data_IF_078813263238
#
_entry.id   IF_078813263238
#
_cell.length_a   1.000
_cell.length_b   1.000
_cell.length_c   1.000
_cell.angle_alpha   90.00
_cell.angle_beta   90.00
_cell.angle_gamma   90.00
#
_symmetry.space_group_name_H-M   'P 1'
#
loop_
_entity.id
_entity.type
_entity.pdbx_description
1 polymer ?
#
# COMPACT_ATOMS: atom_id res chain seq x y z
N UNK A 1 -14.89 -14.52 30.58
CA UNK A 1 -14.33 -14.41 30.01
C UNK A 1 -14.14 -13.63 28.83
N UNK A 2 -13.83 -12.27 28.77
CA UNK A 2 -14.43 -11.28 27.25
C UNK A 2 -13.86 -11.56 26.39
N UNK A 3 -14.84 -11.56 25.64
CA UNK A 3 -15.18 -11.21 24.07
C UNK A 3 -13.40 -10.47 23.49
N UNK A 4 -12.73 -10.69 22.84
CA UNK A 4 -11.54 -10.13 22.37
C UNK A 4 -12.38 -9.60 20.90
N UNK A 5 -13.28 -8.47 21.29
CA UNK A 5 -13.54 -7.88 19.98
C UNK A 5 -12.38 -7.51 19.27
N UNK A 6 -11.97 -8.24 18.02
CA UNK A 6 -10.67 -8.08 17.44
C UNK A 6 -11.16 -6.53 16.37
N UNK A 7 -10.28 -5.66 17.02
CA UNK A 7 -10.48 -3.95 16.87
C UNK A 7 -10.23 -4.65 14.98
N UNK A 8 -10.97 -3.93 14.56
CA UNK A 8 -10.77 -4.11 12.92
C UNK A 8 -9.35 -3.10 13.06
N UNK A 9 -8.56 -3.77 12.42
CA UNK A 9 -7.42 -2.70 12.78
C UNK A 9 -6.97 -2.36 10.73
N UNK A 10 -6.86 -0.79 10.41
CA UNK A 10 -6.11 -0.44 9.55
C UNK A 10 -5.10 -1.16 8.85
N UNK A 11 -4.87 -1.99 7.82
CA UNK A 11 -3.29 -2.09 7.76
C UNK A 11 -2.47 -1.31 6.72
N UNK A 12 -1.73 -0.96 6.98
CA UNK A 12 -0.56 -0.16 6.05
C UNK A 12 0.65 -0.87 5.85
N UNK A 13 0.89 -0.88 4.13
CA UNK A 13 2.02 -2.03 4.05
C UNK A 13 3.18 -1.26 3.34
N UNK A 14 4.04 -1.70 4.05
CA UNK A 14 5.37 -0.89 3.84
C UNK A 14 6.30 -2.04 2.72
N UNK A 15 6.16 -1.45 1.50
CA UNK A 15 7.48 -1.98 0.12
C UNK A 15 7.70 -0.98 -0.51
N UNK A 16 8.92 -0.94 -1.15
CA UNK A 16 9.64 -0.37 -1.91
C UNK A 16 8.42 -0.13 -3.24
N UNK A 17 7.96 0.42 -3.98
CA UNK A 17 7.66 0.79 -5.32
C UNK A 17 7.76 1.53 -6.17
N UNK A 18 7.24 1.70 -7.62
CA UNK A 18 7.80 2.31 -8.86
C UNK A 18 7.08 3.78 -8.50
N UNK A 19 6.66 3.80 -7.31
CA UNK A 19 6.07 5.48 -6.40
C UNK A 19 6.74 6.25 -5.92
N UNK A 20 6.08 7.40 -5.65
CA UNK A 20 7.24 8.60 -5.15
C UNK A 20 6.92 7.97 -3.04
N UNK A 21 6.79 6.94 -2.98
CA UNK A 21 6.51 6.62 -1.53
C UNK A 21 5.83 5.18 -1.44
N UNK A 22 6.69 4.35 -0.34
CA UNK A 22 7.05 3.08 0.23
C UNK A 22 5.37 2.50 1.19
N UNK A 23 4.62 3.48 1.33
CA UNK A 23 3.61 3.75 2.29
C UNK A 23 2.28 3.33 1.32
N UNK A 24 1.60 2.53 1.70
CA UNK A 24 0.36 1.76 1.01
C UNK A 24 -0.28 1.57 2.22
N UNK A 25 -1.89 2.01 1.83
CA UNK A 25 -3.50 1.34 2.90
C UNK A 25 -3.76 0.88 1.39
N UNK A 26 -4.56 1.10 0.62
CA UNK A 26 -5.35 0.89 -0.72
C UNK A 26 -5.02 1.24 -1.98
N UNK A 27 -3.51 2.39 -1.75
CA UNK A 27 -2.91 2.88 -2.98
C UNK A 27 -1.65 3.69 -1.87
N UNK A 28 -0.83 4.12 -3.09
CA UNK A 28 0.18 4.59 -2.63
C UNK A 28 -0.19 6.08 -1.95
N UNK A 29 0.92 6.45 -0.70
CA UNK A 29 0.16 7.63 0.43
C UNK A 29 1.40 8.51 -0.19
N UNK A 30 0.83 9.69 -0.59
CA UNK A 30 1.92 10.72 -0.63
C UNK A 30 2.00 10.89 0.94
N UNK A 31 3.75 11.30 1.46
CA UNK A 31 4.14 11.74 2.13
C UNK A 31 3.80 12.82 2.84
N UNK A 32 3.87 13.62 2.51
CA UNK A 32 2.97 15.13 2.33
C UNK A 32 1.72 14.97 3.26
N UNK A 33 0.65 14.22 3.26
CA UNK A 33 -0.46 14.01 3.44
C UNK A 33 -0.59 13.02 4.88
N UNK A 34 0.73 12.28 5.48
CA UNK A 34 0.91 11.32 6.49
C UNK A 34 1.01 11.67 7.70
N UNK A 35 1.63 13.26 7.73
CA UNK A 35 1.93 14.10 8.74
C UNK A 35 3.27 13.18 9.50
N UNK A 36 4.07 12.20 9.00
CA UNK A 36 4.74 11.89 9.66
C UNK A 36 5.90 12.91 10.21
N UNK A 37 7.34 12.57 10.90
CA UNK A 37 8.47 13.35 10.75
C UNK A 37 8.91 13.43 9.73
N UNK A 38 9.26 14.45 10.05
CA UNK A 38 10.28 14.62 8.29
C UNK A 38 11.69 13.34 8.44
N UNK A 39 12.51 13.26 9.42
CA UNK A 39 13.12 12.76 9.66
C UNK A 39 12.82 10.87 9.45
N UNK A 40 11.70 10.36 10.12
CA UNK A 40 11.58 8.92 9.25
C UNK A 40 10.91 9.23 7.75
N UNK A 41 10.10 10.52 7.23
CA UNK A 41 10.08 10.36 5.86
C UNK A 41 11.40 10.25 5.02
N UNK A 42 12.57 10.54 5.01
CA UNK A 42 13.67 10.74 4.83
C UNK A 42 14.57 9.19 4.92
N UNK A 43 14.30 8.63 6.43
CA UNK A 43 14.57 7.59 6.85
C UNK A 43 13.94 6.35 5.69
N UNK A 44 12.64 7.00 5.36
CA UNK A 44 11.68 5.62 4.25
C UNK A 44 12.28 5.58 2.72
N UNK A 45 12.35 6.91 2.55
CA UNK A 45 13.28 7.22 1.27
C UNK A 45 14.51 6.82 1.18
N UNK A 46 15.44 6.77 1.85
CA UNK A 46 16.60 6.14 1.79
C UNK A 46 17.06 4.61 1.94
N UNK A 47 15.83 4.29 2.09
CA UNK A 47 15.72 2.81 2.70
C UNK A 47 15.19 2.19 1.44
N UNK A 48 13.89 3.02 0.65
CA UNK A 48 13.53 2.62 -0.45
C UNK A 48 14.74 3.08 -2.37
N UNK A 49 15.59 3.94 -1.84
CA UNK A 49 16.45 4.23 -2.89
C UNK A 49 17.86 3.05 -2.59
N UNK A 50 17.84 2.53 -0.67
CA UNK A 50 18.95 1.16 -1.10
C UNK A 50 18.40 0.63 -1.44
N UNK A 51 17.01 -0.21 -1.53
CA UNK A 51 16.18 -1.35 -1.81
C UNK A 51 16.55 -1.23 -3.73
N UNK A 52 16.47 -0.02 -4.25
CA UNK A 52 16.90 -0.17 -5.86
C UNK A 52 18.39 -0.65 -6.28
N UNK A 53 19.40 0.45 -5.26
CA UNK A 53 21.00 0.32 -5.59
C UNK A 53 21.23 -1.27 -5.50
N UNK A 54 20.55 -1.76 -4.39
CA UNK A 54 21.02 -2.96 -3.96
C UNK A 54 20.27 -4.47 -4.99
N UNK A 55 19.43 -3.84 -5.94
CA UNK A 55 19.27 -4.78 -7.37
C UNK A 55 20.42 -4.72 -8.41
N UNK A 56 20.30 -6.06 -8.96
CA UNK A 56 20.77 -6.16 -10.23
C UNK A 56 20.20 -5.33 -11.55
N UNK A 57 20.44 -5.60 -12.66
CA UNK A 57 19.32 -5.07 -13.72
C UNK A 57 18.36 -6.20 -13.46
N UNK A 58 18.33 -7.27 -13.62
CA UNK A 58 16.97 -8.57 -13.53
C UNK A 58 16.48 -8.80 -12.01
N UNK A 59 16.52 -7.53 -11.25
CA UNK A 59 15.77 -7.33 -9.99
C UNK A 59 16.04 -8.16 -9.36
N UNK A 60 17.52 -9.03 -8.71
CA UNK A 60 18.02 -9.90 -7.87
C UNK A 60 18.93 -8.91 -6.97
N UNK A 61 18.79 -9.55 -5.73
CA UNK A 61 20.13 -8.88 -4.71
C UNK A 61 21.20 -9.17 -5.41
N UNK A 62 21.98 -8.03 -4.82
CA UNK A 62 23.40 -7.65 -5.70
C UNK A 62 24.21 -8.75 -4.89
N UNK A 63 23.89 -8.79 -3.67
CA UNK A 63 24.66 -9.61 -2.49
C UNK A 63 23.59 -11.04 -1.17
N UNK A 64 23.69 -11.61 -0.64
CA UNK A 64 22.86 -11.67 0.92
C UNK A 64 23.02 -10.47 1.88
N UNK A 65 24.27 -10.11 1.97
CA UNK A 65 24.16 -9.03 3.13
C UNK A 65 23.54 -8.16 2.55
N UNK A 66 23.31 -7.52 1.37
CA UNK A 66 22.58 -6.56 0.85
C UNK A 66 20.79 -6.55 0.93
N UNK A 67 20.45 -7.74 0.85
CA UNK A 67 19.11 -8.15 1.32
C UNK A 67 18.84 -8.65 2.73
N UNK A 68 19.62 -9.04 3.42
CA UNK A 68 19.71 -9.11 4.76
C UNK A 68 19.73 -7.82 5.53
N UNK A 69 20.47 -6.82 5.27
CA UNK A 69 20.48 -5.31 5.79
C UNK A 69 18.83 -4.54 5.39
N UNK A 70 18.48 -4.84 3.88
CA UNK A 70 17.35 -4.50 3.73
C UNK A 70 16.30 -4.89 4.20
N UNK A 71 16.33 -6.04 4.72
CA UNK A 71 14.79 -6.27 5.49
C UNK A 71 14.83 -6.21 6.82
N UNK A 72 16.39 -6.02 7.44
CA UNK A 72 16.47 -5.44 8.75
C UNK A 72 15.92 -3.88 9.02
N UNK A 73 15.90 -2.96 8.31
CA UNK A 73 16.24 -1.91 7.95
C UNK A 73 14.68 -1.61 7.94
N UNK A 74 13.65 -2.23 6.79
CA UNK A 74 12.63 -2.44 6.72
C UNK A 74 11.46 -2.75 8.42
N UNK A 75 12.04 -3.76 8.73
CA UNK A 75 11.66 -3.89 9.81
C UNK A 75 11.55 -3.05 11.46
N UNK A 76 12.77 -2.47 11.36
CA UNK A 76 12.85 -1.41 12.07
C UNK A 76 12.28 0.22 11.55
N UNK A 77 11.72 0.04 10.27
CA UNK A 77 11.21 1.56 9.85
C UNK A 77 9.45 1.08 10.28
N UNK A 78 9.10 -0.30 9.58
CA UNK A 78 7.92 -0.63 10.05
C UNK A 78 7.09 -0.66 11.82
N UNK A 79 8.20 -0.84 12.46
CA UNK A 79 7.93 -0.55 13.86
C UNK A 79 7.88 0.55 14.15
N UNK A 80 8.46 1.70 13.32
CA UNK A 80 9.38 3.12 13.96
C UNK A 80 7.19 3.49 13.70
N UNK A 81 7.09 3.32 12.29
CA UNK A 81 5.78 3.89 11.88
C UNK A 81 4.31 3.31 12.80
N UNK A 82 4.41 1.85 12.90
CA UNK A 82 3.35 1.75 13.98
C UNK A 82 3.35 1.95 15.10
N UNK A 83 4.78 2.45 15.87
CA UNK A 83 4.67 3.60 16.97
C UNK A 83 4.14 4.73 16.87
N UNK A 84 3.92 5.26 16.01
CA UNK A 84 3.37 6.64 15.26
C UNK A 84 1.71 6.69 15.22
N UNK A 85 1.35 5.33 14.70
CA UNK A 85 -0.32 5.01 14.30
C UNK A 85 -0.57 4.39 15.86
N UNK A 86 -0.06 4.09 16.61
CA UNK A 86 -0.94 3.20 18.00
C UNK A 86 -2.11 2.27 17.22
N UNK A 87 -2.48 1.51 18.08
CA UNK A 87 -3.22 0.50 18.25
C UNK A 87 -4.59 0.07 16.83
N UNK A 88 -4.87 1.12 16.67
CA UNK A 88 -5.85 1.44 15.47
C UNK A 88 -5.43 0.73 14.09
N UNK A 89 -3.89 0.79 13.92
CA UNK A 89 -3.25 0.24 12.48
C UNK A 89 -2.13 -0.76 12.89
N UNK A 90 -2.07 -1.93 12.31
CA UNK A 90 -1.08 -2.55 11.99
C UNK A 90 -0.11 -2.64 10.62
N UNK A 91 1.62 -2.44 10.34
CA UNK A 91 2.02 -2.07 9.54
C UNK A 91 2.69 -3.24 8.90
N UNK A 92 2.46 -3.95 7.69
CA UNK A 92 2.44 -4.98 6.97
C UNK A 92 3.81 -4.42 6.36
N UNK A 93 5.13 -5.33 6.49
CA UNK A 93 6.51 -5.37 6.22
C UNK A 93 6.35 -6.24 5.11
N UNK A 94 6.65 -6.28 3.86
CA UNK A 94 6.65 -7.13 2.55
C UNK A 94 8.13 -7.35 2.19
N UNK A 95 8.74 -8.93 2.29
CA UNK A 95 9.68 -9.27 2.17
C UNK A 95 9.86 -9.21 0.54
N UNK A 96 11.17 -9.05 -0.42
CA UNK A 96 11.35 -9.17 -1.37
C UNK A 96 11.33 -10.82 -1.84
N UNK A 97 11.44 -11.57 -1.62
CA UNK A 97 10.95 -12.72 -1.95
C UNK A 97 9.77 -13.40 -2.18
N UNK A 98 10.17 -14.09 -3.06
CA UNK A 98 8.80 -14.93 -3.70
C UNK A 98 8.36 -15.86 -3.17
N UNK A 99 6.89 -15.76 -2.40
CA UNK A 99 6.21 -16.17 -1.48
C UNK A 99 6.72 -15.85 -0.09
N UNK A 100 7.36 -14.99 0.46
CA UNK A 100 7.64 -14.61 1.75
C UNK A 100 5.93 -13.85 2.37
N UNK A 101 6.13 -14.24 3.79
CA UNK A 101 4.74 -13.88 4.37
C UNK A 101 5.34 -12.57 5.04
N UNK A 102 4.22 -11.60 5.18
CA UNK A 102 4.36 -9.99 5.24
C UNK A 102 4.72 -10.30 6.98
N UNK A 103 5.64 -9.36 7.26
CA UNK A 103 5.75 -9.22 8.98
C UNK A 103 5.17 -8.19 9.46
N UNK A 104 4.01 -8.52 10.52
CA UNK A 104 3.37 -7.17 10.60
C UNK A 104 4.15 -6.73 12.34
N UNK A 105 3.46 -5.53 12.41
CA UNK A 105 4.11 -4.75 13.55
C UNK A 105 2.84 -3.89 13.95
N UNK A 106 3.03 -3.56 15.55
CA UNK A 106 1.62 -3.15 16.23
C UNK A 106 2.77 -2.12 16.81
N UNK A 107 1.81 -0.54 17.18
CA UNK A 107 2.33 0.30 17.85
C UNK A 107 2.82 0.07 19.56
N UNK A 108 3.70 -0.31 20.00
CA UNK A 108 4.38 -0.55 21.36
C UNK A 108 4.95 0.97 22.24
N UNK A 109 4.24 2.13 21.74
CA UNK A 109 4.68 3.30 22.49
C UNK A 109 3.23 4.49 22.15
N UNK A 110 3.37 5.33 22.66
CA UNK A 110 1.69 6.18 22.61
C UNK A 110 2.35 6.96 21.39
N UNK A 111 0.62 7.11 20.92
CA UNK A 111 1.07 7.24 19.19
C UNK A 111 1.15 8.60 19.12
N UNK A 112 1.91 8.87 17.71
CA UNK A 112 1.67 10.91 17.70
C UNK A 112 -0.25 10.88 17.29
N UNK A 113 -0.46 12.19 17.54
CA UNK A 113 -2.22 12.55 17.48
C UNK A 113 -2.28 12.97 16.39
N UNK A 114 -1.43 13.95 15.85
CA UNK A 114 -1.81 14.25 14.23
C UNK A 114 -1.30 13.34 13.44
N UNK A 115 -0.45 11.87 13.25
CA UNK A 115 -0.53 11.27 12.56
C UNK A 115 -1.11 10.39 12.50
N UNK A 116 -1.91 9.87 13.16
CA UNK A 116 -3.39 9.33 13.35
C UNK A 116 -4.29 9.61 12.78
N UNK A 117 -4.89 11.70 13.18
CA UNK A 117 -5.79 11.61 12.25
C UNK A 117 -5.66 11.60 10.58
N UNK A 118 -4.47 11.83 10.58
CA UNK A 118 -4.22 12.18 8.82
C UNK A 118 -4.47 10.81 8.47
N UNK A 119 -3.87 9.71 8.94
CA UNK A 119 -3.68 8.67 8.70
C UNK A 119 -5.71 7.93 8.57
N UNK A 120 -6.53 8.43 9.76
CA UNK A 120 -7.65 8.13 10.01
C UNK A 120 -8.82 9.07 9.02
N UNK A 121 -8.12 10.13 8.08
CA UNK A 121 -8.57 10.78 6.99
C UNK A 121 -8.38 10.14 5.85
N UNK A 122 -7.23 9.84 5.72
CA UNK A 122 -6.84 8.86 4.36
C UNK A 122 -7.59 7.52 4.57
N UNK A 123 -7.63 6.62 5.46
CA UNK A 123 -8.09 5.67 5.10
C UNK A 123 -10.19 6.00 5.33
N UNK A 124 -10.59 6.38 5.62
CA UNK A 124 -11.57 7.36 5.63
C UNK A 124 -12.27 7.76 4.25
N UNK A 125 -10.96 8.57 3.53
CA UNK A 125 -11.30 8.97 1.93
C UNK A 125 -11.60 7.51 1.09
N UNK A 126 -10.07 6.58 1.26
CA UNK A 126 -10.13 5.56 1.00
C UNK A 126 -11.52 4.35 0.84
N UNK A 127 -12.40 4.13 1.81
CA UNK A 127 -13.19 3.88 2.10
C UNK A 127 -14.41 4.47 1.27
N UNK A 128 -14.80 5.70 1.45
CA UNK A 128 -15.37 6.42 0.70
C UNK A 128 -15.27 6.27 -0.52
N UNK A 129 -14.26 6.31 -1.52
CA UNK A 129 -13.76 5.87 -2.64
C UNK A 129 -14.12 4.20 -3.35
N UNK A 130 -14.11 3.43 -2.32
CA UNK A 130 -14.30 2.28 -2.68
C UNK A 130 -16.13 1.71 -2.44
N UNK A 131 -16.76 2.81 -1.31
CA UNK A 131 -17.79 2.72 -1.83
C UNK A 131 -18.24 3.11 -2.99
N UNK A 132 -18.04 4.31 -3.28
CA UNK A 132 -18.43 5.03 -4.65
C UNK A 132 -18.55 4.28 -5.97
N UNK A 133 -16.96 3.78 -5.97
CA UNK A 133 -16.70 2.41 -7.16
C UNK A 133 -18.21 1.57 -7.24
N UNK A 134 -17.96 0.60 -5.94
CA UNK A 134 -19.37 -0.54 -5.70
C UNK A 134 -20.42 0.05 -6.05
N UNK A 135 -21.06 0.95 -5.65
CA UNK A 135 -22.12 1.74 -5.98
C UNK A 135 -22.07 2.11 -7.86
N UNK A 136 -21.04 2.58 -8.26
CA UNK A 136 -21.47 2.82 -9.72
C UNK A 136 -21.26 1.94 -10.21
N UNK A 137 -20.28 0.43 -9.78
CA UNK A 137 -20.55 -1.17 -10.65
C UNK A 137 -22.00 -1.91 -10.22
N UNK A 138 -22.45 -1.29 -9.30
CA UNK A 138 -23.99 -2.00 -8.76
C UNK A 138 -25.04 -0.95 -9.74
N UNK A 139 -25.11 0.18 -10.29
CA UNK A 139 -25.85 1.04 -11.05
C UNK A 139 -25.58 0.71 -12.11
N UNK A 140 -24.57 0.09 -12.81
CA UNK A 140 -24.39 -0.45 -14.14
C UNK A 140 -25.51 -1.08 -14.61
N UNK A 141 -26.10 -0.49 -15.97
CA UNK A 141 -26.51 -1.76 -16.62
C UNK A 141 -26.60 -2.93 -17.20
N UNK A 142 -27.29 -3.91 -16.46
CA UNK A 142 -27.08 -5.32 -17.63
C UNK A 142 -26.70 -5.17 -18.94
N UNK A 143 -25.53 -5.50 -19.80
CA UNK A 143 -25.24 -5.48 -20.95
C UNK A 143 -24.63 -3.82 -20.93
N UNK A 144 -24.57 -3.18 -20.27
CA UNK A 144 -23.48 -1.76 -20.80
C UNK A 144 -22.25 -2.30 -20.09
N UNK A 145 -21.43 -3.16 -20.96
CA UNK A 145 -20.29 -3.23 -20.94
C UNK A 145 -19.05 -2.97 -19.40
N UNK A 146 -19.31 -4.26 -18.96
CA UNK A 146 -18.48 -5.17 -18.06
C UNK A 146 -17.20 -5.60 -19.05
N UNK A 147 -15.97 -4.81 -19.27
CA UNK A 147 -15.54 -5.33 -20.34
C UNK A 147 -14.31 -4.39 -20.55
N UNK A 148 -13.14 -5.20 -21.58
CA UNK A 148 -11.76 -3.82 -21.80
C UNK A 148 -12.20 -3.59 -22.92
N UNK A 149 -12.48 -2.60 -22.84
CA UNK A 149 -12.44 -1.52 -24.51
C UNK A 149 -11.28 -0.44 -25.33
N UNK A 150 -10.96 -0.62 -25.98
CA UNK A 150 -9.99 0.51 -26.27
C UNK A 150 -10.61 1.51 -27.18
N UNK A 151 -10.64 2.66 -26.46
CA UNK A 151 -11.18 3.85 -27.37
C UNK A 151 -10.28 4.96 -27.61
N UNK A 152 -10.39 5.54 -29.09
CA UNK A 152 -9.74 6.40 -29.79
C UNK A 152 -10.34 8.00 -29.40
N UNK A 153 -9.41 8.89 -28.32
CA UNK A 153 -9.97 9.85 -28.02
C UNK A 153 -9.91 10.94 -29.34
N UNK A 154 -9.52 11.19 -30.28
CA UNK A 154 -9.40 11.69 -31.61
C UNK A 154 -10.34 11.61 -32.40
N UNK A 155 -10.76 9.99 -32.88
CA UNK A 155 -11.76 9.69 -33.35
C UNK A 155 -13.33 9.52 -32.75
N UNK A 156 -13.33 9.06 -31.67
CA UNK A 156 -14.32 8.50 -30.83
C UNK A 156 -14.66 7.14 -31.24
N UNK A 157 -13.88 6.35 -31.97
CA UNK A 157 -14.25 4.94 -32.06
C UNK A 157 -13.78 4.47 -30.73
N UNK A 158 -14.64 3.39 -30.77
CA UNK A 158 -14.52 2.26 -29.05
C UNK A 158 -14.38 1.13 -30.17
N UNK A 159 -13.62 0.33 -29.67
CA UNK A 159 -13.35 -1.18 -29.90
C UNK A 159 -13.63 -1.86 -28.88
N UNK A 160 -14.68 -2.83 -29.42
CA UNK A 160 -14.64 -3.79 -28.20
C UNK A 160 -14.67 -5.40 -28.67
N UNK A 161 -13.90 -5.94 -27.80
CA UNK A 161 -13.22 -7.16 -27.87
C UNK A 161 -14.24 -8.43 -27.88
N UNK A 162 -15.15 -9.27 -29.18
CA UNK A 162 -15.71 -10.12 -28.91
C UNK A 162 -15.77 -11.00 -27.88
N UNK A 163 -16.77 -10.92 -26.80
CA UNK A 163 -16.66 -12.87 -26.00
C UNK A 163 -16.40 -13.68 -27.34
N UNK A 164 -15.21 -14.07 -27.14
CA UNK A 164 -15.01 -15.75 -27.20
C UNK A 164 -15.95 -16.46 -26.81
N UNK A 165 -16.77 -17.00 -27.92
CA UNK A 165 -17.82 -18.13 -27.40
C UNK A 165 -16.86 -19.37 -26.76
N UNK A 166 -16.76 -19.56 -25.44
CA UNK A 166 -16.35 -21.17 -25.12
C UNK A 166 -16.81 -22.23 -25.83
N UNK A 167 -16.39 -22.87 -26.37
CA UNK A 167 -16.85 -24.30 -27.22
C UNK A 167 -15.92 -25.37 -25.78
#
# INVERSE_FOLDING_TARGET
>A
MADSESLQRFTVRLFPDYGDTALWLDGPIDYSLTRLPEGLVHELRDWEQFYYESLTRDFTWKSAETAARYTAEGHRLAQRVADKLGDGYEVEFWPSEENARPHRFCGTRAPNPQVVAAFDALAAAAHAEKERIARSLAYAPPGTGTGWFATSPLSGSVFRPMQAEQE
#
